data_IF_691321253409
#
_entry.id   IF_691321253409
#
_cell.length_a   1.000
_cell.length_b   1.000
_cell.length_c   1.000
_cell.angle_alpha   90.00
_cell.angle_beta   90.00
_cell.angle_gamma   90.00
#
_symmetry.space_group_name_H-M   'P 1'
#
loop_
_entity.id
_entity.type
_entity.pdbx_description
1 polymer ?
#
# COMPACT_ATOMS: atom_id res chain seq x y z
N UNK A 1 14.58 10.75 18.79
CA UNK A 1 13.90 9.32 19.32
C UNK A 1 13.40 8.24 18.04
N UNK A 2 14.08 7.31 17.11
CA UNK A 2 13.59 6.80 16.33
C UNK A 2 12.93 5.72 16.95
N UNK A 3 11.54 5.58 16.87
CA UNK A 3 10.80 4.72 17.45
C UNK A 3 11.13 3.24 16.47
N UNK A 4 12.23 2.33 16.50
CA UNK A 4 11.77 1.04 16.06
C UNK A 4 10.99 0.54 15.58
N UNK A 5 10.70 -0.02 14.36
CA UNK A 5 9.34 -0.43 13.76
C UNK A 5 9.48 -1.79 14.36
N UNK A 6 8.04 -2.53 14.55
CA UNK A 6 8.23 -4.23 14.95
C UNK A 6 8.40 -4.81 13.48
N UNK A 7 8.25 -6.23 13.62
CA UNK A 7 8.56 -6.81 11.93
C UNK A 7 7.06 -6.60 11.33
N UNK A 8 5.95 -6.53 12.12
CA UNK A 8 4.85 -6.65 11.04
C UNK A 8 4.71 -5.25 10.58
N UNK A 9 5.24 -3.78 11.10
CA UNK A 9 5.00 -2.81 10.21
C UNK A 9 5.99 -2.59 9.38
N UNK A 10 7.26 -3.33 9.44
CA UNK A 10 8.17 -3.46 8.18
C UNK A 10 7.76 -4.37 7.22
N UNK A 11 6.92 -5.43 7.55
CA UNK A 11 6.01 -6.20 6.44
C UNK A 11 5.00 -5.39 5.78
N UNK A 12 3.99 -4.49 6.33
CA UNK A 12 3.39 -3.61 6.21
C UNK A 12 3.73 -2.60 4.64
N UNK A 13 4.74 -2.01 5.67
CA UNK A 13 5.63 -0.97 4.96
C UNK A 13 6.58 -1.74 3.62
N UNK A 14 6.66 -2.55 3.70
CA UNK A 14 7.49 -3.29 2.37
C UNK A 14 6.41 -3.77 1.52
N UNK A 15 5.37 -3.94 1.45
CA UNK A 15 3.79 -4.36 1.03
C UNK A 15 3.89 -3.44 0.17
N UNK A 16 3.27 -1.97 0.83
CA UNK A 16 2.77 -1.10 0.32
C UNK A 16 3.76 -0.74 -0.77
N UNK A 17 5.23 -0.69 -0.59
CA UNK A 17 6.35 -0.13 -1.26
C UNK A 17 6.44 -0.92 -2.85
N UNK A 18 6.41 -1.93 -2.48
CA UNK A 18 5.81 -3.17 -3.54
C UNK A 18 4.88 -2.97 -4.12
N UNK A 19 3.45 -2.63 -4.01
CA UNK A 19 2.66 -2.34 -4.15
C UNK A 19 2.48 -1.09 -5.09
N UNK A 20 3.10 0.21 -4.59
CA UNK A 20 3.34 1.36 -5.09
C UNK A 20 3.99 1.03 -6.20
N UNK A 21 5.41 0.64 -6.35
CA UNK A 21 6.25 0.42 -7.59
C UNK A 21 5.73 0.08 -8.70
N UNK A 22 4.74 -1.44 -8.09
CA UNK A 22 4.14 -2.42 -9.42
C UNK A 22 3.07 -1.82 -9.75
N UNK A 23 2.22 -1.01 -9.35
CA UNK A 23 1.46 0.09 -9.90
C UNK A 23 2.23 1.34 -10.99
N UNK A 24 3.27 2.00 -9.94
CA UNK A 24 4.23 2.64 -11.32
C UNK A 24 4.39 2.19 -12.59
N UNK A 25 5.09 0.60 -12.30
CA UNK A 25 5.58 0.28 -13.28
C UNK A 25 4.49 -0.24 -14.86
N UNK A 26 3.25 -0.46 -14.19
CA UNK A 26 1.70 -0.80 -15.14
C UNK A 26 1.41 0.95 -15.55
N UNK A 27 1.89 2.02 -14.98
CA UNK A 27 1.90 3.54 -15.57
C UNK A 27 0.71 3.67 -14.96
N UNK A 28 -0.19 2.98 -14.19
CA UNK A 28 -1.27 3.62 -13.29
C UNK A 28 -1.14 5.39 -13.13
N UNK A 29 -2.26 6.20 -13.57
CA UNK A 29 -1.80 7.68 -13.51
C UNK A 29 -2.42 8.34 -12.20
N UNK A 30 -2.48 9.44 -11.85
CA UNK A 30 -2.53 9.94 -10.49
C UNK A 30 -3.44 9.61 -9.97
N UNK A 31 -3.82 8.80 -8.58
CA UNK A 31 -4.84 8.73 -8.40
C UNK A 31 -5.90 7.41 -9.04
N UNK A 32 -5.77 7.19 -10.35
CA UNK A 32 -6.20 5.93 -11.01
C UNK A 32 -6.30 4.71 -10.39
N UNK A 33 -5.21 3.95 -9.99
CA UNK A 33 -4.93 2.92 -8.99
C UNK A 33 -5.52 2.84 -7.94
N UNK A 34 -5.74 4.34 -7.02
CA UNK A 34 -6.32 4.65 -5.88
C UNK A 34 -8.33 4.26 -6.11
N UNK A 35 -8.37 4.84 -7.76
CA UNK A 35 -9.79 4.53 -7.67
C UNK A 35 -10.44 3.29 -8.38
N UNK A 36 -9.59 2.86 -8.53
CA UNK A 36 -9.96 1.03 -8.71
C UNK A 36 -9.85 0.80 -7.98
N UNK A 37 -9.07 0.37 -7.13
CA UNK A 37 -8.45 -0.26 -5.32
C UNK A 37 -10.23 0.21 -4.54
N UNK A 38 -10.34 1.44 -4.44
CA UNK A 38 -11.46 1.47 -3.84
C UNK A 38 -12.91 2.52 -4.53
N UNK A 39 -13.61 1.10 -5.65
CA UNK A 39 -14.79 2.08 -6.70
C UNK A 39 -15.55 2.61 -5.92
N UNK A 40 -15.97 2.10 -4.72
CA UNK A 40 -17.20 2.81 -3.96
C UNK A 40 -16.95 4.22 -3.71
N UNK A 41 -15.74 5.07 -3.51
CA UNK A 41 -15.94 6.03 -2.75
C UNK A 41 -15.10 7.03 -3.86
N UNK A 42 -15.86 8.44 -3.51
CA UNK A 42 -15.42 9.66 -4.51
C UNK A 42 -13.70 9.15 -5.13
N UNK A 43 -13.48 9.49 -6.07
CA UNK A 43 -11.93 9.37 -6.26
C UNK A 43 -10.73 10.16 -5.56
N UNK A 44 -11.56 11.56 -5.37
CA UNK A 44 -10.58 12.38 -4.39
C UNK A 44 -10.22 11.36 -2.83
N UNK A 45 -11.47 11.10 -2.21
CA UNK A 45 -11.06 10.47 -1.32
C UNK A 45 -10.53 9.07 -1.63
N UNK A 46 -10.77 8.50 -2.46
CA UNK A 46 -9.70 7.22 -2.86
C UNK A 46 -8.31 7.56 -2.86
N UNK A 47 -7.98 8.96 -3.53
CA UNK A 47 -6.23 9.25 -4.10
C UNK A 47 -5.88 9.70 -2.61
N UNK A 48 -6.88 10.54 -1.70
CA UNK A 48 -6.29 10.84 -0.27
C UNK A 48 -6.09 9.68 0.53
N UNK A 49 -7.08 8.64 0.52
CA UNK A 49 -6.28 7.14 1.15
C UNK A 49 -5.28 6.53 0.69
N UNK A 50 -4.71 6.41 -0.51
CA UNK A 50 -3.56 5.95 -0.91
C UNK A 50 -2.30 6.94 -0.53
N UNK A 51 -2.37 8.25 -0.21
CA UNK A 51 -1.33 9.25 0.02
C UNK A 51 -1.29 8.69 1.51
N UNK A 52 -1.98 8.58 2.00
CA UNK A 52 -1.82 8.10 3.68
C UNK A 52 -1.16 7.45 3.86
N UNK A 53 -1.61 6.09 3.45
CA UNK A 53 -1.12 4.61 3.18
C UNK A 53 0.12 4.60 2.46
N UNK A 54 0.49 5.54 1.53
CA UNK A 54 2.05 5.70 0.89
C UNK A 54 3.30 6.30 1.88
N UNK A 55 2.43 7.74 2.45
CA UNK A 55 2.97 8.65 3.42
C UNK A 55 3.08 8.17 4.71
N UNK A 56 4.06 9.01 5.29
CA UNK A 56 3.81 9.00 6.58
C UNK A 56 2.38 9.89 7.11
N UNK A 57 1.65 9.69 7.91
CA UNK A 57 0.96 10.52 8.33
C UNK A 57 1.25 11.58 8.75
N UNK A 58 1.22 13.26 8.42
CA UNK A 58 1.61 14.24 8.54
C UNK A 58 1.84 14.98 10.39
N UNK A 59 0.61 14.39 11.01
CA UNK A 59 -0.42 14.79 12.45
C UNK A 59 0.26 13.33 13.20
N UNK A 60 0.79 12.34 12.78
CA UNK A 60 0.92 11.29 13.90
C UNK A 60 2.57 10.37 13.75
N UNK A 61 3.10 10.99 12.54
CA UNK A 61 4.61 10.21 11.91
C UNK A 61 4.21 8.88 11.87
N UNK A 62 3.24 8.07 11.91
CA UNK A 62 2.87 6.79 11.59
C UNK A 62 2.58 6.69 10.24
N UNK A 63 2.82 5.51 9.24
CA UNK A 63 2.20 5.21 7.95
C UNK A 63 0.61 4.37 8.25
N UNK A 64 -0.61 5.04 7.70
CA UNK A 64 -1.64 4.16 7.77
C UNK A 64 -1.25 2.32 7.91
N UNK A 65 -2.11 2.08 8.62
CA UNK A 65 -1.89 0.58 8.51
C UNK A 65 -3.11 -0.17 7.31
N UNK A 66 -2.76 -1.37 6.91
CA UNK A 66 -3.16 -1.47 5.45
C UNK A 66 -4.30 -2.94 6.08
N UNK A 67 -5.63 -2.68 5.82
CA UNK A 67 -6.66 -4.04 5.88
C UNK A 67 -6.30 -4.70 4.77
N UNK A 68 -6.38 -5.92 5.07
CA UNK A 68 -6.53 -6.99 4.57
C UNK A 68 -7.11 -7.30 3.00
N UNK A 69 -8.70 -6.43 3.19
CA UNK A 69 -9.66 -6.10 2.33
C UNK A 69 -9.13 -5.19 0.80
N UNK A 70 -8.38 -4.06 1.65
CA UNK A 70 -7.79 -2.74 0.98
C UNK A 70 -6.28 -3.98 0.26
N UNK A 71 -5.58 -4.64 0.69
CA UNK A 71 -4.76 -5.63 0.00
C UNK A 71 -5.20 -6.78 -1.08
N UNK A 72 -6.03 -7.26 -0.77
CA UNK A 72 -6.99 -7.54 -1.77
C UNK A 72 -7.17 -7.46 -2.88
N UNK A 73 -8.00 -6.18 -2.70
CA UNK A 73 -8.12 -5.21 -3.75
C UNK A 73 -7.47 -4.52 -4.47
N UNK A 74 -6.06 -4.23 -3.74
CA UNK A 74 -4.70 -3.80 -4.38
C UNK A 74 -4.35 -4.95 -5.40
N UNK A 75 -3.84 -6.01 -4.89
CA UNK A 75 -3.60 -7.25 -5.60
C UNK A 75 -4.20 -7.73 -6.78
N UNK A 76 -5.98 -7.16 -7.03
CA UNK A 76 -6.82 -7.72 -8.01
C UNK A 76 -6.60 -6.79 -8.79
N UNK A 77 -5.91 -5.22 -8.95
CA UNK A 77 -5.90 -4.38 -9.73
C UNK A 77 -4.61 -4.32 -10.35
N UNK A 78 -3.81 -4.99 -9.65
CA UNK A 78 -2.41 -5.19 -10.06
C UNK A 78 -2.23 -6.44 -10.84
N UNK A 79 -3.40 -7.25 -10.97
CA UNK A 79 -3.78 -8.69 -11.58
C UNK A 79 -2.64 -9.76 -11.12
N UNK A 80 -2.07 -9.23 -9.51
CA UNK A 80 -1.34 -10.36 -8.93
C UNK A 80 -2.08 -10.94 -7.62
N UNK A 81 -1.58 -12.31 -7.28
CA UNK A 81 -2.12 -12.94 -6.14
C UNK A 81 -1.61 -11.69 -4.96
N UNK A 82 -2.46 -12.18 -4.21
CA UNK A 82 -1.76 -11.28 -2.74
C UNK A 82 -1.08 -12.02 -1.60
N UNK A 83 -0.82 -13.46 -2.31
CA UNK A 83 -0.03 -14.19 -0.91
C UNK A 83 1.06 -14.53 -1.38
N UNK A 84 1.32 -13.73 -3.07
CA UNK A 84 2.85 -13.83 -3.56
C UNK A 84 3.46 -12.23 -3.17
N UNK A 85 2.44 -11.27 -3.63
CA UNK A 85 2.89 -10.21 -3.16
C UNK A 85 3.15 -10.23 -1.68
N UNK A 86 2.52 -10.93 -0.38
CA UNK A 86 3.42 -10.83 0.88
C UNK A 86 3.99 -11.90 1.41
N UNK A 87 4.50 -12.62 0.12
CA UNK A 87 5.95 -13.56 0.73
C UNK A 87 7.20 -12.41 0.25
N UNK A 88 6.72 -12.19 -0.96
CA UNK A 88 7.47 -11.37 -1.48
C UNK A 88 8.20 -9.85 -0.54
N UNK A 89 6.97 -9.31 0.06
CA UNK A 89 7.02 -7.85 1.08
C UNK A 89 8.07 -8.77 2.39
N UNK A 90 7.72 -9.65 2.77
CA UNK A 90 7.95 -10.39 3.95
C UNK A 90 9.77 -10.75 3.42
N UNK A 91 10.01 -10.79 2.38
CA UNK A 91 11.28 -10.93 2.29
C UNK A 91 11.81 -9.68 1.83
N UNK A 92 11.19 -8.76 1.79
CA UNK A 92 12.06 -7.08 1.48
C UNK A 92 12.09 -6.62 3.17
N UNK A 93 11.04 -6.75 4.05
CA UNK A 93 11.25 -6.44 5.44
C UNK A 93 12.27 -7.28 5.86
N UNK A 94 12.84 -8.00 5.99
CA UNK A 94 13.99 -8.95 6.65
C UNK A 94 15.12 -8.25 6.08
N UNK A 95 15.71 -7.29 5.38
CA UNK A 95 16.77 -6.54 4.55
C UNK A 95 16.57 -5.16 5.54
#
# INVERSE_FOLDING_TARGET
METQMTFAQKLERAFVELVDSRAERRNFGKGEFAAQVWPDVPAKAAASRWSAIRGKATNTGKPQGVLISDAESMAAVLGEDLSYLLAVAKENARK
#
